data_IF_565787114394
#
_entry.id   IF_565787114394
#
_cell.length_a   1.000
_cell.length_b   1.000
_cell.length_c   1.000
_cell.angle_alpha   90.00
_cell.angle_beta   90.00
_cell.angle_gamma   90.00
#
_symmetry.space_group_name_H-M   'P 1'
#
loop_
_entity.id
_entity.type
_entity.pdbx_description
1 polymer ?
#
# COMPACT_ATOMS: atom_id res chain seq x y z
N UNK A 1 17.76 -61.00 -36.07
CA UNK A 1 16.96 -59.51 -36.15
C UNK A 1 16.34 -59.57 -35.04
N UNK A 2 17.30 -58.99 -34.09
CA UNK A 2 16.70 -58.05 -32.86
C UNK A 2 16.04 -57.15 -33.04
N UNK A 3 14.42 -56.96 -32.46
CA UNK A 3 13.97 -55.81 -32.50
C UNK A 3 14.15 -55.43 -30.91
N UNK A 4 14.79 -54.05 -30.76
CA UNK A 4 14.69 -53.26 -29.67
C UNK A 4 13.83 -52.14 -29.47
N UNK A 5 12.72 -52.75 -28.46
CA UNK A 5 11.57 -51.77 -28.12
C UNK A 5 11.95 -50.57 -27.77
N UNK A 6 12.38 -49.25 -27.67
CA UNK A 6 12.47 -48.12 -26.88
C UNK A 6 11.25 -47.70 -26.48
N UNK A 7 11.04 -48.29 -25.33
CA UNK A 7 9.64 -47.52 -24.40
C UNK A 7 9.74 -45.83 -23.48
N UNK A 8 9.59 -44.78 -24.49
CA UNK A 8 9.64 -43.47 -23.81
C UNK A 8 8.74 -43.13 -22.93
N UNK A 9 9.30 -43.24 -21.43
CA UNK A 9 8.39 -42.96 -20.30
C UNK A 9 8.36 -41.08 -20.32
N UNK A 10 6.86 -40.74 -20.61
CA UNK A 10 6.43 -39.34 -20.52
C UNK A 10 6.24 -39.18 -18.95
N UNK A 11 7.62 -38.36 -18.46
CA UNK A 11 6.94 -38.03 -17.17
C UNK A 11 6.30 -36.67 -17.00
N UNK A 12 4.44 -36.54 -16.86
CA UNK A 12 3.86 -35.81 -16.47
C UNK A 12 4.24 -35.15 -15.35
N UNK A 13 5.29 -34.27 -15.14
CA UNK A 13 5.48 -33.22 -14.14
C UNK A 13 3.67 -32.42 -14.00
N UNK A 14 3.20 -33.25 -13.40
CA UNK A 14 2.00 -31.81 -12.70
C UNK A 14 2.65 -31.14 -11.50
N UNK A 15 2.90 -30.13 -11.85
CA UNK A 15 3.32 -29.13 -11.05
C UNK A 15 1.97 -28.37 -10.55
N UNK A 16 1.61 -28.98 -9.01
CA UNK A 16 0.61 -28.40 -8.14
C UNK A 16 1.23 -26.86 -7.89
N UNK A 17 0.81 -25.84 -8.72
CA UNK A 17 1.02 -24.42 -8.21
C UNK A 17 -0.01 -24.40 -7.12
N UNK A 18 0.36 -24.23 -6.31
CA UNK A 18 0.08 -23.61 -4.80
C UNK A 18 -0.54 -22.35 -4.78
N UNK A 19 -1.64 -22.06 -5.21
CA UNK A 19 -2.24 -20.98 -4.85
C UNK A 19 -2.12 -20.03 -3.83
N UNK A 20 -1.44 -19.57 -3.32
CA UNK A 20 -1.71 -18.73 -2.10
C UNK A 20 -2.48 -18.19 -1.42
N UNK A 21 -3.23 -18.42 -0.69
CA UNK A 21 -4.66 -17.85 -0.25
C UNK A 21 -4.26 -16.51 -0.33
N UNK A 22 -5.49 -15.18 -1.23
CA UNK A 22 -5.30 -13.87 -0.94
C UNK A 22 -4.91 -13.49 0.47
N UNK A 23 -4.30 -12.93 0.74
CA UNK A 23 -4.20 -12.31 2.23
C UNK A 23 -5.00 -11.10 2.46
N UNK A 24 -5.95 -11.12 3.18
CA UNK A 24 -7.21 -10.49 3.61
C UNK A 24 -6.68 -9.27 4.89
N UNK A 25 -6.59 -8.12 5.04
CA UNK A 25 -6.44 -7.14 5.93
C UNK A 25 -7.40 -6.27 6.21
N UNK A 26 -7.34 -6.21 7.74
CA UNK A 26 -8.40 -5.52 8.46
C UNK A 26 -7.65 -3.83 8.25
N UNK A 27 -8.60 -3.36 7.31
CA UNK A 27 -7.88 -1.80 7.32
C UNK A 27 -7.93 -0.78 8.33
N UNK A 28 -9.11 -1.00 9.10
CA UNK A 28 -8.90 -0.56 10.37
C UNK A 28 -8.20 -0.69 11.65
N UNK A 29 -8.15 -2.37 11.81
CA UNK A 29 -7.11 -2.66 12.39
C UNK A 29 -5.80 -1.91 12.59
N UNK A 30 -5.35 -2.24 11.23
CA UNK A 30 -3.99 -1.40 11.15
C UNK A 30 -3.93 0.15 11.01
N UNK A 31 -5.08 1.04 10.55
CA UNK A 31 -4.61 2.03 10.84
C UNK A 31 -4.49 2.19 11.99
N UNK A 32 -5.61 1.66 13.05
CA UNK A 32 -5.42 2.08 14.67
C UNK A 32 -4.01 1.44 14.96
N UNK A 33 -3.59 0.55 14.91
CA UNK A 33 -1.82 0.09 15.14
C UNK A 33 -1.17 1.70 14.90
N UNK A 34 -0.85 1.60 13.62
CA UNK A 34 -0.21 2.85 12.75
C UNK A 34 -0.26 3.74 14.06
N UNK A 35 -1.41 4.66 14.11
CA UNK A 35 -1.55 5.53 14.93
C UNK A 35 -1.07 5.99 16.32
N UNK A 36 -1.35 4.51 16.76
CA UNK A 36 -0.59 3.85 18.47
C UNK A 36 0.64 3.59 18.74
N UNK A 37 1.03 3.76 17.20
CA UNK A 37 2.79 2.77 17.47
C UNK A 37 3.76 3.97 17.77
N UNK A 38 3.29 5.21 18.03
CA UNK A 38 3.93 6.39 18.46
C UNK A 38 5.14 6.78 16.95
N UNK A 39 4.56 6.65 15.82
CA UNK A 39 5.37 7.20 14.27
C UNK A 39 5.36 7.97 13.79
N UNK A 40 4.17 8.70 14.71
CA UNK A 40 3.73 10.42 13.96
C UNK A 40 3.70 11.06 15.00
N UNK A 41 4.16 12.35 14.51
CA UNK A 41 4.42 13.16 15.67
C UNK A 41 3.09 14.70 15.37
N UNK A 42 2.41 14.20 14.43
CA UNK A 42 0.73 15.05 14.27
C UNK A 42 -0.45 14.16 14.88
N UNK A 43 -1.30 14.93 15.20
CA UNK A 43 -2.80 14.29 15.07
C UNK A 43 -3.61 14.39 13.70
N UNK A 44 -3.74 13.10 13.47
CA UNK A 44 -4.20 12.50 11.68
C UNK A 44 -5.65 12.60 12.36
N UNK A 45 -6.13 13.62 11.11
CA UNK A 45 -7.95 13.88 10.78
C UNK A 45 -8.33 12.34 9.79
N UNK A 46 -9.22 11.95 10.44
CA UNK A 46 -9.96 10.98 9.15
C UNK A 46 -10.48 11.61 7.95
N UNK A 47 -10.54 11.13 6.76
CA UNK A 47 -11.10 12.07 5.40
C UNK A 47 -11.73 11.21 4.54
N UNK A 48 -12.98 10.78 3.70
CA UNK A 48 -14.01 10.31 3.50
C UNK A 48 -13.43 10.04 2.05
N UNK A 49 -14.03 8.64 1.80
CA UNK A 49 -13.61 7.90 0.39
C UNK A 49 -13.55 9.19 -0.83
N UNK A 50 -14.55 10.42 -0.51
CA UNK A 50 -14.70 10.87 -1.93
C UNK A 50 -13.38 11.71 -1.89
N UNK A 51 -12.67 12.80 0.01
CA UNK A 51 -11.87 13.14 -0.12
C UNK A 51 -10.46 12.40 -0.61
N UNK A 52 -10.41 11.43 -0.35
CA UNK A 52 -9.38 10.43 -0.97
C UNK A 52 -9.45 10.43 -2.31
N UNK A 53 -10.73 10.15 -3.31
CA UNK A 53 -10.26 9.61 -4.81
C UNK A 53 -10.46 11.30 -5.13
N UNK A 54 -10.14 12.34 -4.49
CA UNK A 54 -9.58 13.62 -5.03
C UNK A 54 -7.96 13.76 -5.36
N UNK A 55 -7.19 13.17 -3.82
CA UNK A 55 -5.87 13.24 -3.55
C UNK A 55 -5.36 12.16 -4.07
N UNK A 56 -6.01 11.03 -4.63
CA UNK A 56 -4.88 9.94 -5.47
C UNK A 56 -5.64 9.83 -6.52
N UNK A 57 -6.22 10.49 -6.87
CA UNK A 57 -6.86 10.23 -8.62
C UNK A 57 -7.88 8.89 -8.94
N UNK A 58 -8.29 8.18 -8.12
CA UNK A 58 -9.16 6.95 -8.36
C UNK A 58 -10.78 7.34 -8.70
N UNK A 59 -11.49 6.20 -9.44
CA UNK A 59 -13.11 6.45 -9.05
C UNK A 59 -13.24 5.58 -8.29
N UNK A 60 -15.10 5.69 -7.86
CA UNK A 60 -15.10 5.15 -6.87
C UNK A 60 -15.46 3.55 -7.22
N UNK A 61 -15.61 3.21 -8.39
CA UNK A 61 -15.58 1.30 -8.98
C UNK A 61 -14.03 1.16 -8.67
N UNK A 62 -12.96 1.56 -8.49
CA UNK A 62 -11.60 1.38 -8.37
C UNK A 62 -11.14 0.52 -6.92
N UNK A 63 -12.17 1.32 -6.16
CA UNK A 63 -11.63 1.28 -4.63
C UNK A 63 -12.90 0.36 -4.01
N UNK A 64 -12.60 -0.41 -3.47
CA UNK A 64 -13.68 -1.16 -2.71
C UNK A 64 -14.07 -0.90 -0.94
N UNK A 65 -12.74 -0.71 -0.43
CA UNK A 65 -12.75 0.11 0.53
C UNK A 65 -11.48 0.96 1.17
N UNK A 66 -11.56 2.01 2.00
CA UNK A 66 -10.17 2.49 2.46
C UNK A 66 -10.25 3.09 3.65
N UNK A 67 -9.48 3.02 4.26
CA UNK A 67 -9.20 4.18 5.75
C UNK A 67 -8.01 5.40 5.54
N UNK A 68 -8.84 6.54 5.86
CA UNK A 68 -7.13 7.52 5.35
C UNK A 68 -7.57 8.70 6.85
N UNK A 69 -6.13 8.72 6.82
CA UNK A 69 -5.85 9.62 7.89
C UNK A 69 -5.01 11.06 7.69
N UNK A 70 -5.54 12.11 7.50
CA UNK A 70 -4.03 13.43 7.27
C UNK A 70 -4.13 14.04 8.14
N UNK A 71 -2.72 14.81 8.50
CA UNK A 71 -2.40 15.94 9.16
C UNK A 71 -3.24 17.06 8.45
N UNK A 72 -3.30 17.95 9.61
CA UNK A 72 -4.74 18.92 8.82
C UNK A 72 -3.70 20.36 7.77
N UNK A 73 -2.93 19.76 7.18
CA UNK A 73 -2.55 20.69 6.80
C UNK A 73 -0.88 20.79 7.17
N UNK A 74 -0.72 20.89 8.45
CA UNK A 74 0.89 21.15 9.73
C UNK A 74 1.98 20.42 9.22
N UNK A 75 1.65 19.36 8.89
CA UNK A 75 2.57 18.33 8.07
C UNK A 75 2.25 16.84 7.18
N UNK A 76 3.39 16.60 6.49
CA UNK A 76 3.24 15.70 5.42
C UNK A 76 2.75 14.00 5.76
N UNK A 77 2.54 14.05 7.14
CA UNK A 77 1.88 12.59 7.81
C UNK A 77 0.80 12.46 7.62
N UNK A 78 0.31 11.01 6.80
CA UNK A 78 -0.41 10.58 6.36
C UNK A 78 -0.65 8.79 6.30
N UNK A 79 -1.55 8.23 6.97
CA UNK A 79 -2.16 6.65 7.00
C UNK A 79 -2.96 6.93 5.52
N UNK A 80 -2.92 5.97 4.58
CA UNK A 80 -4.08 5.83 3.18
C UNK A 80 -3.65 4.31 3.02
N UNK A 81 -4.80 3.81 3.42
CA UNK A 81 -5.17 2.17 3.56
C UNK A 81 -6.04 2.09 2.11
N UNK A 82 -6.06 1.20 1.38
CA UNK A 82 -6.61 1.07 0.52
C UNK A 82 -6.52 -0.88 -0.27
N UNK A 83 -8.18 -0.97 -0.17
CA UNK A 83 -8.59 -2.23 -1.35
C UNK A 83 -8.91 -1.88 -2.52
N UNK A 84 -8.31 -2.48 -3.23
CA UNK A 84 -8.64 -2.07 -4.76
C UNK A 84 -9.93 -3.17 -4.94
N UNK A 85 -10.45 -2.84 -6.67
CA UNK A 85 -11.65 -3.68 -7.16
C UNK A 85 -10.96 -5.10 -7.58
N UNK A 86 -9.74 -4.46 -8.61
CA UNK A 86 -8.73 -5.57 -9.10
C UNK A 86 -7.01 -5.26 -8.92
N UNK A 87 -6.37 -5.86 -9.50
CA UNK A 87 -4.96 -5.47 -9.36
C UNK A 87 -4.01 -4.33 -10.32
N UNK A 88 -5.65 -3.99 -11.68
CA UNK A 88 -4.67 -3.17 -12.22
C UNK A 88 -5.35 -1.69 -11.58
N UNK A 89 -6.34 -1.79 -10.92
CA UNK A 89 -6.82 -0.84 -10.22
C UNK A 89 -5.41 -0.38 -9.02
N UNK A 90 -4.86 -1.16 -8.71
CA UNK A 90 -4.24 -1.34 -7.32
C UNK A 90 -2.94 -0.69 -8.23
N UNK A 91 -2.62 -1.10 -9.36
CA UNK A 91 -0.83 -0.75 -9.70
C UNK A 91 -1.15 1.09 -9.86
N UNK A 92 -2.32 1.34 -10.87
CA UNK A 92 -2.76 2.41 -11.12
C UNK A 92 -2.58 3.27 -9.50
N UNK A 93 -3.49 2.87 -8.61
CA UNK A 93 -3.30 4.08 -7.63
C UNK A 93 -2.08 4.10 -6.88
N UNK A 94 -1.26 2.75 -6.88
CA UNK A 94 0.03 2.76 -6.24
C UNK A 94 0.86 4.15 -6.92
N UNK A 95 0.90 3.99 -8.41
CA UNK A 95 1.59 4.75 -9.63
C UNK A 95 1.05 6.38 -8.91
N UNK A 96 -0.36 6.81 -8.73
CA UNK A 96 -0.73 7.75 -7.91
C UNK A 96 -0.43 8.06 -6.84
N UNK A 97 -0.03 7.45 -5.64
CA UNK A 97 0.35 7.19 -4.34
C UNK A 97 2.26 7.82 -4.78
N UNK A 98 2.56 7.35 -5.53
CA UNK A 98 3.77 7.59 -5.69
C UNK A 98 4.03 9.34 -6.19
N UNK A 99 2.34 9.75 -7.49
CA UNK A 99 2.53 10.76 -8.03
C UNK A 99 2.28 12.00 -6.78
N UNK A 100 1.31 11.60 -5.55
CA UNK A 100 1.42 12.57 -4.24
C UNK A 100 2.57 12.58 -3.58
N UNK A 101 3.38 12.13 -3.23
CA UNK A 101 4.66 12.51 -3.03
C UNK A 101 5.74 13.85 -3.30
N UNK A 102 5.94 13.56 -4.96
CA UNK A 102 6.18 14.55 -5.69
C UNK A 102 5.13 16.06 -5.81
N UNK A 103 3.99 15.68 -5.24
CA UNK A 103 2.86 16.85 -5.50
C UNK A 103 3.30 17.49 -4.16
N UNK A 104 3.16 16.62 -3.03
CA UNK A 104 3.61 17.22 -1.81
C UNK A 104 4.99 17.51 -1.41
N UNK A 105 5.72 17.18 -1.86
CA UNK A 105 7.26 17.56 -2.26
C UNK A 105 7.20 19.44 -2.58
N UNK A 106 6.41 19.08 -3.21
CA UNK A 106 6.67 20.83 -3.90
C UNK A 106 5.60 21.79 -3.57
N UNK A 107 4.85 21.25 -2.16
CA UNK A 107 4.05 22.15 -2.24
C UNK A 107 4.48 22.31 -0.73
N UNK A 108 5.34 21.77 -0.26
CA UNK A 108 5.64 21.98 1.35
C UNK A 108 7.13 22.31 1.67
N UNK A 109 8.18 22.65 0.58
CA UNK A 109 9.34 23.51 -0.12
C UNK A 109 9.50 24.73 0.68
N UNK A 110 8.12 24.87 0.26
CA UNK A 110 8.06 26.56 0.53
C UNK A 110 7.84 27.48 1.78
N UNK A 111 6.56 26.59 2.53
CA UNK A 111 6.66 26.96 3.71
C UNK A 111 6.63 25.86 4.80
N UNK A 112 6.96 24.94 4.71
CA UNK A 112 7.61 24.00 5.88
C UNK A 112 8.58 23.18 5.33
N UNK A 113 10.00 23.48 5.00
CA UNK A 113 10.35 22.88 4.52
C UNK A 113 11.89 22.00 5.50
N UNK A 114 11.44 21.41 6.72
CA UNK A 114 11.26 20.28 7.53
C UNK A 114 10.91 18.99 6.98
N UNK A 115 9.48 18.88 6.44
CA UNK A 115 8.26 18.32 5.67
C UNK A 115 9.01 17.27 4.60
N UNK A 116 9.42 17.81 3.62
CA UNK A 116 9.91 16.64 2.55
C UNK A 116 10.73 15.88 2.44
N UNK A 117 11.66 15.67 3.42
CA UNK A 117 12.64 14.70 4.02
C UNK A 117 11.52 13.46 4.53
N UNK A 118 10.16 13.34 5.11
CA UNK A 118 9.68 12.94 5.54
C UNK A 118 9.38 11.79 4.07
N UNK A 119 8.90 12.62 3.28
CA UNK A 119 7.93 12.37 2.12
C UNK A 119 9.51 10.96 1.30
N UNK A 120 11.00 11.42 1.49
CA UNK A 120 11.57 10.14 1.19
C UNK A 120 11.59 9.17 1.76
N UNK A 121 11.67 9.12 3.03
CA UNK A 121 11.45 8.05 3.84
C UNK A 121 9.68 7.02 3.54
N UNK A 122 8.66 7.75 3.34
CA UNK A 122 7.37 7.63 3.02
C UNK A 122 7.46 5.79 2.16
N UNK A 123 6.34 4.96 2.84
CA UNK A 123 6.17 3.74 2.26
C UNK A 123 5.05 3.39 1.46
N UNK A 124 5.16 3.10 0.09
CA UNK A 124 4.24 2.73 -0.95
C UNK A 124 4.47 1.58 -1.33
N UNK A 125 3.33 0.95 -0.75
CA UNK A 125 3.61 -0.73 -0.98
C UNK A 125 2.45 -1.49 -1.67
N UNK A 126 2.63 -2.21 -2.58
CA UNK A 126 1.18 -3.26 -2.86
C UNK A 126 1.09 -4.98 -2.80
N UNK A 127 0.41 -5.27 -2.24
CA UNK A 127 -0.40 -6.54 -1.96
C UNK A 127 -1.21 -7.05 -2.27
N UNK A 128 -1.18 -7.55 -3.64
CA UNK A 128 -2.60 -8.41 -4.47
C UNK A 128 -3.45 -6.63 -4.17
N UNK A 129 -4.36 -7.00 -4.03
CA UNK A 129 -5.37 -5.77 -3.97
C UNK A 129 -5.44 -4.15 -3.37
N UNK A 130 -4.06 -4.77 -2.20
CA UNK A 130 -4.17 -3.58 -1.52
C UNK A 130 -3.03 -2.32 -1.63
N UNK A 131 -3.09 -1.49 -1.31
CA UNK A 131 -1.62 -0.34 -1.55
C UNK A 131 -2.18 0.48 0.04
N UNK A 132 -1.28 0.78 0.35
CA UNK A 132 -0.44 1.06 1.64
C UNK A 132 0.43 2.50 1.47
N UNK A 133 0.05 3.57 1.62
CA UNK A 133 0.68 4.66 1.75
C UNK A 133 0.65 5.43 3.04
N UNK A 134 2.36 5.71 3.45
CA UNK A 134 2.46 6.26 4.86
C UNK A 134 3.54 7.34 4.76
N UNK A 135 2.92 8.14 4.92
CA UNK A 135 4.10 9.20 5.54
C UNK A 135 4.02 9.23 7.41
N UNK A 136 5.61 9.31 7.78
CA UNK A 136 5.71 9.58 8.98
C UNK A 136 7.04 10.09 9.26
N UNK A 137 7.19 10.17 10.79
CA UNK A 137 8.76 10.50 11.05
C UNK A 137 9.19 9.31 11.66
N UNK A 138 8.96 8.47 11.81
CA UNK A 138 9.53 7.01 11.87
C UNK A 138 8.58 5.54 10.99
N UNK A 139 9.75 5.70 9.92
CA UNK A 139 9.13 4.76 8.95
C UNK A 139 9.53 3.61 9.29
N UNK A 140 10.58 3.09 10.35
CA UNK A 140 10.66 1.58 10.87
C UNK A 140 9.83 1.39 12.01
N UNK A 141 9.23 2.22 12.68
CA UNK A 141 7.49 1.57 13.29
C UNK A 141 6.61 1.50 12.40
N UNK A 142 6.11 2.41 11.16
CA UNK A 142 5.28 1.89 10.69
C UNK A 142 5.59 0.25 9.63
N UNK A 143 6.78 0.23 9.47
CA UNK A 143 7.35 -1.00 8.54
C UNK A 143 7.18 -2.40 10.01
N UNK A 144 7.49 -1.99 10.92
CA UNK A 144 7.24 -3.51 12.24
C UNK A 144 5.81 -3.52 11.82
N UNK A 145 4.46 -2.53 12.38
CA UNK A 145 3.69 -2.66 12.21
C UNK A 145 2.84 -3.47 10.98
N UNK A 146 3.11 -3.01 9.39
CA UNK A 146 3.07 -3.68 8.55
C UNK A 146 3.25 -4.93 8.61
N UNK A 147 4.81 -5.29 8.62
CA UNK A 147 4.89 -7.06 8.92
C UNK A 147 4.47 -7.61 9.74
N UNK A 148 3.73 -7.07 10.76
CA UNK A 148 2.99 -8.04 11.31
C UNK A 148 1.55 -8.44 11.48
N UNK A 149 1.21 -7.70 10.32
CA UNK A 149 0.09 -8.13 9.17
C UNK A 149 -0.02 -9.58 8.23
N UNK A 150 1.54 -9.77 7.90
CA UNK A 150 1.77 -10.94 7.34
C UNK A 150 1.92 -11.93 7.09
N UNK A 151 1.08 -12.38 8.41
CA UNK A 151 1.39 -14.04 9.50
C UNK A 151 0.01 -14.42 9.06
#
# INVERSE_FOLDING_TARGET
MVLLAFCMIVGAFTGCAQTAKPTEYDLEAIATQLQESGAFSDFLSPITKEIAASFYGFEDADVTDCVVYCSTGATTEEIALFKCANEEAATKLKLNANKRIETQKTIYESYAPAEPPKLDDAIVTQDGLYVFYIVSVDSTKVQSVLDNQKK
#
